data_IF_392124666528
#
_entry.id   IF_392124666528
#
_cell.length_a   1.000
_cell.length_b   1.000
_cell.length_c   1.000
_cell.angle_alpha   90.00
_cell.angle_beta   90.00
_cell.angle_gamma   90.00
#
_symmetry.space_group_name_H-M   'P 1'
#
loop_
_entity.id
_entity.type
_entity.pdbx_description
1 polymer ?
#
# COMPACT_ATOMS: atom_id res chain seq x y z
N UNK A 1 -24.42 50.88 1.65
CA UNK A 1 -23.81 51.14 2.67
C UNK A 1 -24.09 50.82 3.95
N UNK A 2 -22.36 50.56 4.97
CA UNK A 2 -22.77 50.15 6.21
C UNK A 2 -23.41 50.82 7.48
N UNK A 3 -23.53 49.97 8.24
CA UNK A 3 -23.90 50.17 9.82
C UNK A 3 -25.40 49.50 10.20
N UNK A 4 -25.00 48.58 11.74
CA UNK A 4 -23.46 48.82 12.33
C UNK A 4 -24.28 47.73 13.92
N UNK A 5 -23.30 46.77 13.83
CA UNK A 5 -23.46 46.10 15.79
C UNK A 5 -24.27 46.63 16.44
N UNK A 6 -25.10 46.97 17.00
CA UNK A 6 -25.60 47.26 18.36
C UNK A 6 -25.13 45.72 19.43
N UNK A 7 -23.87 45.93 20.53
CA UNK A 7 -24.06 45.27 21.89
C UNK A 7 -24.81 43.76 21.87
N UNK A 8 -23.69 43.13 23.05
CA UNK A 8 -23.28 43.30 24.73
C UNK A 8 -21.90 42.53 24.83
N UNK A 9 -21.27 42.97 25.50
CA UNK A 9 -19.72 42.41 26.18
C UNK A 9 -20.48 42.41 27.17
N UNK A 10 -20.27 41.01 27.80
CA UNK A 10 -19.58 40.86 29.50
C UNK A 10 -19.87 39.24 30.03
N UNK A 11 -18.56 38.51 30.02
CA UNK A 11 -18.03 38.45 31.81
C UNK A 11 -16.29 37.76 31.26
N UNK A 12 -15.69 38.82 32.11
CA UNK A 12 -14.41 38.31 32.29
C UNK A 12 -13.53 37.61 33.29
N UNK A 13 -12.96 37.24 33.61
CA UNK A 13 -12.03 37.16 34.34
C UNK A 13 -10.67 36.09 33.90
N UNK A 14 -9.40 36.27 34.58
CA UNK A 14 -8.73 37.43 35.00
C UNK A 14 -7.00 37.63 34.84
N UNK A 15 -6.08 38.37 34.64
CA UNK A 15 -5.30 38.75 34.60
C UNK A 15 -4.65 40.11 34.38
N UNK A 16 -5.29 41.08 35.63
CA UNK A 16 -4.63 42.13 35.48
C UNK A 16 -3.57 42.76 35.78
N UNK A 17 -3.56 43.72 35.36
CA UNK A 17 -2.17 44.82 35.23
C UNK A 17 -0.50 44.53 35.57
N UNK A 18 0.08 44.95 35.05
CA UNK A 18 0.56 46.54 34.87
C UNK A 18 1.23 47.21 33.48
N UNK A 19 0.71 47.93 32.77
CA UNK A 19 0.58 49.97 32.99
C UNK A 19 1.96 49.99 32.37
N UNK A 20 2.20 50.16 30.91
CA UNK A 20 2.45 52.15 30.85
C UNK A 20 4.33 51.94 30.51
N UNK A 21 4.66 52.63 29.80
CA UNK A 21 3.93 54.03 28.64
C UNK A 21 5.00 54.26 27.86
N UNK A 22 4.70 54.69 26.39
CA UNK A 22 5.97 55.02 25.37
C UNK A 22 6.84 55.78 25.55
N UNK A 23 8.35 55.66 25.06
CA UNK A 23 8.98 56.83 24.82
C UNK A 23 10.20 56.48 23.76
N UNK A 24 10.40 56.66 22.35
CA UNK A 24 10.79 56.96 21.61
C UNK A 24 12.26 57.77 21.38
N UNK A 25 13.31 57.74 21.61
CA UNK A 25 14.55 58.92 21.38
C UNK A 25 14.90 58.57 19.95
N UNK A 26 15.07 59.40 19.05
CA UNK A 26 16.09 59.31 17.85
C UNK A 26 17.48 59.64 18.76
N UNK A 27 18.06 59.31 17.65
CA UNK A 27 19.54 59.25 16.75
C UNK A 27 20.94 60.33 17.63
N UNK A 28 21.71 59.78 17.53
CA UNK A 28 23.35 59.71 17.22
C UNK A 28 23.89 60.17 18.02
N UNK A 29 25.36 60.58 18.05
CA UNK A 29 26.29 59.50 18.17
C UNK A 29 27.53 59.50 18.79
N UNK A 30 28.51 58.85 19.40
CA UNK A 30 29.65 58.79 19.82
C UNK A 30 30.56 57.56 19.85
N UNK A 31 31.84 57.54 18.65
CA UNK A 31 33.18 56.66 18.83
C UNK A 31 33.68 56.43 20.15
N UNK A 32 34.26 55.37 20.53
CA UNK A 32 35.71 55.31 20.53
C UNK A 32 35.84 53.77 21.04
N UNK A 33 36.90 53.42 20.22
CA UNK A 33 37.36 52.26 20.24
C UNK A 33 38.01 50.91 21.36
N UNK A 34 37.76 49.79 21.56
CA UNK A 34 39.20 48.74 21.83
C UNK A 34 39.11 47.52 21.60
N UNK A 35 39.85 47.29 21.07
CA UNK A 35 40.30 46.07 20.42
C UNK A 35 39.47 44.55 21.22
N UNK A 36 39.05 43.95 19.87
CA UNK A 36 39.32 42.46 20.43
C UNK A 36 38.57 41.45 19.10
N UNK A 37 39.47 41.41 18.04
CA UNK A 37 39.63 40.22 17.07
C UNK A 37 39.69 39.02 17.73
N UNK A 38 38.46 37.91 17.62
CA UNK A 38 38.42 36.76 17.89
C UNK A 38 37.75 36.05 16.44
N UNK A 39 38.10 36.28 14.94
CA UNK A 39 37.66 35.20 14.15
C UNK A 39 36.66 33.84 14.24
N UNK A 40 35.74 34.01 14.85
CA UNK A 40 34.59 32.22 14.50
C UNK A 40 33.90 32.51 13.75
N UNK A 41 33.94 32.08 12.70
CA UNK A 41 32.65 32.12 11.31
C UNK A 41 31.56 30.92 12.08
N UNK A 42 30.43 31.73 12.25
CA UNK A 42 29.15 30.87 12.71
C UNK A 42 29.06 30.33 11.35
N UNK A 43 29.46 28.31 11.27
CA UNK A 43 29.21 27.58 10.76
C UNK A 43 27.00 27.41 10.74
N UNK A 44 26.66 28.15 9.81
CA UNK A 44 25.31 27.99 9.15
C UNK A 44 25.15 26.18 9.04
N UNK A 45 24.25 25.45 10.08
CA UNK A 45 24.11 23.98 10.04
C UNK A 45 22.60 24.58 9.37
N UNK A 46 22.61 24.21 7.95
CA UNK A 46 21.66 24.25 6.90
C UNK A 46 21.28 22.99 7.41
N UNK A 47 20.18 22.79 8.05
CA UNK A 47 19.49 21.42 8.01
C UNK A 47 18.59 21.58 7.34
N UNK A 48 18.53 20.57 6.00
CA UNK A 48 17.53 20.48 5.18
C UNK A 48 16.30 19.69 5.82
N UNK A 49 15.30 20.72 6.38
CA UNK A 49 14.03 19.81 6.75
C UNK A 49 13.73 19.13 5.32
N UNK A 50 13.14 17.66 5.98
CA UNK A 50 12.48 17.44 4.60
C UNK A 50 11.32 18.04 4.47
N UNK A 51 11.08 18.52 3.13
CA UNK A 51 9.88 19.54 2.79
C UNK A 51 8.66 17.85 2.23
N UNK A 52 8.29 17.50 3.20
CA UNK A 52 6.69 16.56 2.82
C UNK A 52 6.10 17.25 1.95
N UNK A 53 5.90 16.94 0.71
CA UNK A 53 4.96 17.20 -0.17
C UNK A 53 3.62 17.45 0.53
N UNK A 54 3.13 18.87 -0.07
CA UNK A 54 2.01 19.13 0.61
C UNK A 54 1.24 18.43 0.50
N UNK A 55 0.05 17.73 1.29
CA UNK A 55 -1.25 16.89 0.81
C UNK A 55 -2.03 17.70 0.50
N UNK A 56 -2.28 17.50 -0.91
CA UNK A 56 -3.33 18.06 -1.81
C UNK A 56 -4.62 18.38 -0.67
N UNK A 57 -4.59 19.52 -0.06
CA UNK A 57 -6.30 19.81 0.65
C UNK A 57 -7.42 18.98 0.00
N UNK A 58 -7.80 19.22 -1.24
CA UNK A 58 -8.74 18.37 -1.99
C UNK A 58 -8.88 16.66 -1.35
N UNK A 59 -7.96 16.40 -1.32
CA UNK A 59 -7.54 14.54 -1.28
C UNK A 59 -8.00 14.74 0.15
N UNK A 60 -7.48 15.07 1.14
CA UNK A 60 -7.42 15.20 2.21
C UNK A 60 -9.61 15.39 2.67
N UNK A 61 -9.87 16.03 1.93
CA UNK A 61 -11.40 16.45 1.92
C UNK A 61 -12.02 15.28 1.45
N UNK A 62 -11.82 14.39 0.18
CA UNK A 62 -12.13 13.55 0.03
C UNK A 62 -12.01 12.23 1.29
N UNK A 63 -11.14 12.04 1.61
CA UNK A 63 -10.73 10.92 2.53
C UNK A 63 -11.54 10.91 3.86
N UNK A 64 -11.73 12.37 4.52
CA UNK A 64 -12.29 12.83 5.44
C UNK A 64 -14.29 12.30 5.44
N UNK A 65 -14.61 12.79 4.18
CA UNK A 65 -16.01 12.65 3.68
C UNK A 65 -16.04 11.09 3.55
N UNK A 66 -14.94 10.42 2.73
CA UNK A 66 -15.02 8.69 2.67
C UNK A 66 -15.49 8.15 4.44
N UNK A 67 -14.77 8.61 5.37
CA UNK A 67 -15.17 8.39 6.76
C UNK A 67 -16.14 8.05 6.67
N UNK A 68 -16.90 9.22 6.84
CA UNK A 68 -18.60 9.38 7.11
C UNK A 68 -19.71 8.59 6.27
N UNK A 69 -18.96 8.15 5.01
CA UNK A 69 -20.07 7.60 4.40
C UNK A 69 -20.56 6.48 4.86
N UNK A 70 -21.91 5.94 4.52
CA UNK A 70 -22.26 4.93 5.04
C UNK A 70 -21.50 3.52 4.31
N UNK A 71 -21.93 1.87 4.99
CA UNK A 71 -21.11 1.17 4.50
C UNK A 71 -21.53 0.69 2.90
N UNK A 72 -23.02 1.22 2.58
CA UNK A 72 -23.70 1.49 1.59
C UNK A 72 -23.09 2.62 0.12
N UNK A 73 -22.59 3.13 0.69
CA UNK A 73 -21.98 3.89 0.12
C UNK A 73 -20.50 4.03 -0.26
N UNK A 74 -19.86 3.46 0.87
CA UNK A 74 -18.39 2.56 0.49
C UNK A 74 -18.47 1.20 -0.44
N UNK A 75 -19.21 0.99 -0.33
CA UNK A 75 -19.51 -0.20 -1.42
C UNK A 75 -19.61 0.00 -2.61
N UNK A 76 -20.64 0.92 -2.82
CA UNK A 76 -20.99 1.84 -4.09
C UNK A 76 -19.87 2.50 -4.37
N UNK A 77 -18.65 2.83 -4.15
CA UNK A 77 -17.50 3.82 -4.58
C UNK A 77 -16.73 2.59 -4.67
N UNK A 78 -16.23 1.62 -3.83
CA UNK A 78 -15.12 0.33 -4.46
C UNK A 78 -15.89 -0.13 -5.33
N UNK A 79 -17.28 -0.43 -5.64
CA UNK A 79 -17.21 -1.32 -6.88
C UNK A 79 -17.04 -0.20 -8.43
N UNK A 80 -17.39 1.17 -7.99
CA UNK A 80 -16.71 1.71 -9.02
C UNK A 80 -14.97 2.01 -9.31
N UNK A 81 -14.39 1.91 -8.15
CA UNK A 81 -12.98 1.64 -7.90
C UNK A 81 -12.52 0.78 -8.39
N UNK A 82 -13.12 -0.89 -8.57
CA UNK A 82 -13.21 -2.11 -8.61
C UNK A 82 -13.56 -2.31 -10.14
N UNK A 83 -14.20 -1.50 -10.77
CA UNK A 83 -15.30 -1.90 -11.65
C UNK A 83 -16.11 -2.79 -12.05
N UNK A 84 -16.01 -3.47 -10.81
CA UNK A 84 -16.84 -4.75 -10.35
C UNK A 84 -18.05 -4.98 -9.57
N UNK A 85 -18.53 -5.53 -9.70
CA UNK A 85 -19.54 -5.45 -8.61
C UNK A 85 -19.37 -6.34 -7.27
N UNK A 86 -19.88 -5.68 -5.89
CA UNK A 86 -19.37 -6.55 -4.81
C UNK A 86 -19.00 -7.96 -4.94
N UNK A 87 -20.48 -8.91 -5.12
CA UNK A 87 -20.75 -10.31 -5.49
C UNK A 87 -19.19 -10.82 -6.19
N UNK A 88 -18.79 -9.63 -6.90
CA UNK A 88 -17.51 -10.29 -8.19
C UNK A 88 -16.59 -9.54 -8.08
N UNK A 89 -16.06 -9.13 -6.60
CA UNK A 89 -14.79 -8.85 -6.34
C UNK A 89 -14.16 -9.60 -6.11
N UNK A 90 -12.58 -9.87 -6.85
CA UNK A 90 -11.41 -10.77 -6.39
C UNK A 90 -11.23 -11.25 -5.16
N UNK A 91 -11.15 -12.90 -4.91
CA UNK A 91 -10.46 -13.56 -3.95
C UNK A 91 -9.73 -12.96 -2.67
N UNK A 92 -8.65 -11.86 -3.53
CA UNK A 92 -7.42 -11.20 -3.16
C UNK A 92 -8.36 -9.83 -2.69
N UNK A 93 -9.64 -9.45 -2.39
CA UNK A 93 -10.02 -8.60 -1.22
C UNK A 93 -11.00 -9.27 -0.33
N UNK A 94 -10.88 -10.53 -0.04
CA UNK A 94 -11.60 -11.67 1.02
C UNK A 94 -10.40 -11.94 1.53
N UNK A 95 -9.21 -11.74 2.23
CA UNK A 95 -8.41 -11.99 2.57
C UNK A 95 -8.22 -12.69 4.27
N UNK A 96 -8.64 -13.96 4.57
CA UNK A 96 -8.71 -13.96 6.31
C UNK A 96 -7.07 -13.67 6.81
N UNK A 97 -7.52 -12.48 7.65
CA UNK A 97 -5.72 -12.10 8.30
C UNK A 97 -6.21 -11.61 9.91
N UNK A 98 -4.99 -11.83 10.73
CA UNK A 98 -5.04 -11.78 12.08
C UNK A 98 -5.35 -10.27 12.41
N UNK A 99 -6.51 -9.60 13.10
CA UNK A 99 -6.74 -8.04 13.28
C UNK A 99 -7.19 -7.35 12.00
N UNK A 100 -8.04 -7.93 10.59
CA UNK A 100 -9.04 -7.61 10.06
C UNK A 100 -9.63 -6.94 11.05
N UNK A 101 -10.64 -6.60 11.71
CA UNK A 101 -11.63 -5.97 12.19
C UNK A 101 -11.14 -5.10 13.00
N UNK A 102 -9.65 -4.52 12.91
CA UNK A 102 -9.11 -3.27 13.33
C UNK A 102 -9.08 -1.87 12.13
N UNK A 103 -9.94 -2.08 11.42
CA UNK A 103 -10.16 -0.96 10.44
C UNK A 103 -12.10 -0.94 10.45
N UNK A 104 -12.67 -1.33 11.21
CA UNK A 104 -14.07 -1.89 11.25
C UNK A 104 -14.63 -3.48 11.44
N UNK A 105 -16.18 -3.18 10.78
CA UNK A 105 -16.56 -4.51 11.19
C UNK A 105 -16.72 -5.56 9.90
N UNK A 106 -16.09 -4.77 8.67
CA UNK A 106 -16.11 -5.72 7.50
C UNK A 106 -14.91 -5.61 6.71
N UNK A 107 -14.06 -6.39 7.41
CA UNK A 107 -12.77 -6.40 6.25
C UNK A 107 -12.71 -6.42 4.95
N UNK A 108 -13.76 -6.86 4.15
CA UNK A 108 -13.68 -6.89 2.68
C UNK A 108 -13.21 -5.22 2.01
N UNK A 109 -14.44 -4.53 2.85
CA UNK A 109 -14.55 -3.18 2.33
C UNK A 109 -12.98 -2.41 2.44
N UNK A 110 -12.17 -2.56 3.89
CA UNK A 110 -11.11 -1.60 3.23
C UNK A 110 -9.78 -2.80 2.60
N UNK A 111 -9.78 -3.98 2.47
CA UNK A 111 -9.12 -4.93 1.66
C UNK A 111 -9.46 -4.86 -0.19
N UNK A 112 -10.53 -4.53 -0.21
CA UNK A 112 -11.20 -3.70 -1.56
C UNK A 112 -10.72 -2.26 -1.97
N UNK A 113 -10.39 -1.62 -1.16
CA UNK A 113 -9.88 -0.24 -0.87
C UNK A 113 -8.62 0.11 -1.37
N UNK A 114 -7.82 -0.85 -0.50
CA UNK A 114 -5.89 -1.11 -0.48
C UNK A 114 -5.83 -1.33 -1.77
N UNK A 115 -6.67 -2.68 -2.07
CA UNK A 115 -6.57 -3.08 -3.90
C UNK A 115 -6.76 -2.24 -4.76
N UNK A 116 -7.86 -1.99 -4.82
CA UNK A 116 -8.03 -0.78 -6.00
C UNK A 116 -7.45 0.56 -5.73
N UNK A 117 -6.95 1.09 -4.36
CA UNK A 117 -5.85 1.97 -4.23
C UNK A 117 -4.73 1.45 -4.70
N UNK A 118 -4.25 0.80 -4.13
CA UNK A 118 -2.53 0.45 -4.29
C UNK A 118 -2.12 -0.19 -5.96
N UNK A 119 -3.09 -1.34 -5.65
CA UNK A 119 -2.89 -2.58 -6.58
C UNK A 119 -3.49 -2.58 -7.94
N UNK A 120 -4.57 -2.35 -8.02
CA UNK A 120 -5.68 -2.51 -9.67
C UNK A 120 -4.87 -1.81 -10.74
N UNK A 121 -4.75 -0.67 -9.98
CA UNK A 121 -4.34 0.29 -11.30
C UNK A 121 -3.09 0.11 -11.95
N UNK A 122 -2.07 -0.35 -10.89
CA UNK A 122 -0.73 -0.92 -11.66
C UNK A 122 -0.78 -2.83 -12.20
N UNK A 123 -2.17 -3.09 -11.87
CA UNK A 123 -2.73 -4.24 -12.82
C UNK A 123 -3.07 -4.08 -14.03
N UNK A 124 -3.22 -3.24 -14.27
CA UNK A 124 -4.15 -2.49 -15.79
C UNK A 124 -2.65 -2.72 -17.12
N UNK A 125 -3.18 -3.01 -18.32
CA UNK A 125 -2.16 -3.21 -18.90
C UNK A 125 -1.60 -1.86 -19.55
N UNK A 126 -0.26 -1.81 -19.24
CA UNK A 126 0.62 -0.36 -19.60
C UNK A 126 0.55 0.94 -19.00
N UNK A 127 0.56 -0.02 -17.46
CA UNK A 127 0.52 1.07 -16.70
C UNK A 127 2.13 0.54 -15.74
N UNK A 128 2.85 2.06 -15.82
CA UNK A 128 4.31 1.76 -14.89
C UNK A 128 3.95 1.11 -13.45
N UNK A 129 4.93 -0.14 -13.26
CA UNK A 129 4.91 -0.21 -11.95
C UNK A 129 4.87 0.61 -11.17
N UNK A 130 4.11 0.16 -9.74
CA UNK A 130 4.02 1.57 -8.76
C UNK A 130 4.79 0.36 -7.44
N UNK A 131 5.55 1.51 -6.74
CA UNK A 131 5.82 0.84 -5.10
C UNK A 131 5.37 1.81 -4.34
N UNK A 132 5.39 0.98 -3.45
CA UNK A 132 4.38 1.80 -1.89
C UNK A 132 5.01 1.18 -0.88
N UNK A 133 5.12 1.74 0.12
CA UNK A 133 5.45 1.03 1.35
C UNK A 133 4.05 0.70 1.80
N UNK A 134 4.40 -0.04 2.98
CA UNK A 134 3.73 -0.13 4.16
C UNK A 134 3.05 0.70 5.23
N UNK A 135 3.70 1.43 5.54
CA UNK A 135 3.55 2.78 6.13
C UNK A 135 2.32 3.99 4.98
N UNK A 136 2.65 3.40 3.66
CA UNK A 136 1.58 4.31 2.94
C UNK A 136 0.19 3.80 2.99
N UNK A 137 0.03 2.51 2.89
CA UNK A 137 -1.32 1.80 3.17
C UNK A 137 -1.86 2.09 4.36
N UNK A 138 -1.27 1.86 5.61
CA UNK A 138 -1.55 2.81 6.98
C UNK A 138 -1.99 3.80 7.30
N UNK A 139 -1.25 4.69 6.54
CA UNK A 139 -1.40 6.17 6.46
C UNK A 139 -3.13 6.60 5.39
N UNK A 140 -3.28 5.78 4.36
CA UNK A 140 -4.54 5.92 3.99
C UNK A 140 -5.76 5.31 4.82
N UNK A 141 -5.64 4.30 5.36
CA UNK A 141 -6.52 3.38 5.98
C UNK A 141 -6.77 4.54 7.43
N UNK A 142 -6.29 5.22 7.88
CA UNK A 142 -5.98 5.93 9.03
C UNK A 142 -6.79 7.41 8.60
N UNK A 143 -7.14 7.82 7.21
CA UNK A 143 -7.69 8.92 6.79
C UNK A 143 -8.89 8.47 6.74
N UNK A 144 -9.35 7.18 6.45
CA UNK A 144 -10.72 6.63 5.73
C UNK A 144 -11.57 5.83 6.67
N UNK A 145 -11.05 5.12 7.53
CA UNK A 145 -11.71 4.40 8.88
C UNK A 145 -11.04 4.67 9.99
N UNK A 146 -12.09 4.89 10.87
CA UNK A 146 -11.75 4.59 12.11
C UNK A 146 -11.03 3.45 12.56
N UNK A 147 -9.27 3.65 13.20
CA UNK A 147 -9.11 2.12 13.59
C UNK A 147 -8.97 2.52 14.86
N UNK A 148 -9.77 1.00 15.03
CA UNK A 148 -10.06 0.42 16.78
C UNK A 148 -9.16 -0.61 16.73
N UNK A 149 -7.94 -1.15 17.37
CA UNK A 149 -6.96 -2.00 16.98
C UNK A 149 -7.82 -3.13 18.18
N UNK A 150 -7.66 -4.31 17.74
CA UNK A 150 -8.17 -5.66 19.13
C UNK A 150 -7.53 -5.65 19.51
N UNK A 151 -5.78 -5.39 19.46
CA UNK A 151 -5.16 -5.81 20.18
C UNK A 151 -3.78 -4.85 19.98
N UNK A 152 -2.57 -4.82 20.85
CA UNK A 152 -1.38 -3.52 20.29
C UNK A 152 -0.94 -4.10 18.50
N UNK A 153 -1.00 -3.19 18.19
CA UNK A 153 -0.28 -3.48 17.01
C UNK A 153 -1.53 -4.25 15.51
N UNK A 154 -2.58 -4.41 16.12
CA UNK A 154 -3.38 -5.12 15.23
C UNK A 154 -3.92 -5.17 13.70
N UNK A 155 -3.57 -3.20 13.54
CA UNK A 155 -4.16 -2.96 12.36
C UNK A 155 -2.47 -3.13 11.49
N UNK A 156 -1.64 -2.90 11.85
CA UNK A 156 -0.17 -3.41 11.71
C UNK A 156 -0.06 -4.80 11.16
N UNK A 157 -0.61 -5.46 12.03
CA UNK A 157 -0.35 -7.29 11.76
C UNK A 157 -1.26 -7.31 10.56
N UNK A 158 -2.32 -7.37 10.74
CA UNK A 158 -3.24 -7.07 9.40
C UNK A 158 -2.94 -6.41 8.01
N UNK A 159 -2.63 -5.19 7.84
CA UNK A 159 -2.01 -4.88 6.39
C UNK A 159 -0.85 -5.65 6.07
N UNK A 160 0.01 -6.01 6.83
CA UNK A 160 1.37 -6.97 6.74
C UNK A 160 0.94 -8.02 6.60
N UNK A 161 -0.19 -8.60 7.04
CA UNK A 161 -0.09 -9.99 6.72
C UNK A 161 -1.31 -10.14 5.07
N UNK A 162 -1.88 -8.94 4.62
CA UNK A 162 -2.29 -8.71 3.47
C UNK A 162 -1.66 -8.43 2.72
N UNK A 163 -0.90 -8.00 2.81
CA UNK A 163 0.40 -7.76 1.94
C UNK A 163 0.83 -8.42 1.49
N UNK A 164 1.42 -9.72 2.31
CA UNK A 164 2.16 -11.19 2.37
C UNK A 164 1.41 -11.81 1.73
N UNK A 165 -0.08 -12.08 1.81
CA UNK A 165 -0.82 -12.94 1.09
C UNK A 165 -1.10 -12.35 -0.64
N UNK A 166 -0.86 -11.07 -0.73
CA UNK A 166 -1.17 -10.81 -1.84
C UNK A 166 0.76 -10.70 -2.99
N UNK A 167 1.45 -10.66 -2.04
CA UNK A 167 2.62 -11.29 -2.86
C UNK A 167 2.37 -12.50 -3.69
N UNK A 168 1.99 -13.46 -2.34
CA UNK A 168 2.11 -14.75 -2.80
C UNK A 168 0.88 -15.11 -3.41
N UNK A 169 -0.19 -14.17 -4.00
CA UNK A 169 -1.31 -14.34 -5.21
C UNK A 169 -0.48 -13.86 -5.88
N UNK A 170 0.57 -13.76 -6.26
CA UNK A 170 1.27 -12.84 -7.40
C UNK A 170 0.66 -11.47 -7.93
N UNK A 171 0.30 -10.64 -7.09
CA UNK A 171 0.66 -9.19 -7.12
C UNK A 171 1.18 -8.57 -6.51
N UNK A 172 2.13 -8.77 -5.95
CA UNK A 172 3.30 -7.95 -5.40
C UNK A 172 4.27 -8.73 -5.28
N UNK A 173 5.12 -7.95 -5.09
CA UNK A 173 6.83 -8.63 -5.24
C UNK A 173 7.11 -7.51 -3.96
N UNK A 174 7.28 -8.13 -2.66
CA UNK A 174 8.01 -7.24 -1.65
C UNK A 174 9.58 -7.22 -2.30
N UNK A 175 9.85 -6.03 -1.52
CA UNK A 175 11.29 -5.23 -1.90
C UNK A 175 11.94 -5.16 -0.09
N UNK A 176 12.98 -4.65 -0.20
CA UNK A 176 13.53 -4.13 1.23
C UNK A 176 12.38 -3.57 1.96
N UNK A 177 12.82 -3.02 3.49
CA UNK A 177 12.11 -1.99 4.50
C UNK A 177 10.68 -1.88 3.89
N UNK A 178 9.95 -3.06 3.78
CA UNK A 178 8.73 -3.19 3.73
C UNK A 178 8.22 -2.31 2.54
N UNK A 179 8.82 -2.46 1.70
CA UNK A 179 8.49 -1.63 0.20
C UNK A 179 7.80 -3.00 -0.46
N UNK A 180 6.78 -2.65 -1.31
CA UNK A 180 6.56 -2.97 -2.40
C UNK A 180 5.59 -3.00 -3.46
N UNK A 181 6.05 -3.69 -4.38
CA UNK A 181 6.02 -3.26 -5.79
C UNK A 181 4.96 -4.12 -6.15
N UNK A 182 3.73 -3.35 -7.47
CA UNK A 182 3.06 -3.87 -7.97
C UNK A 182 3.33 -4.94 -9.24
N UNK A 183 3.06 -5.51 -9.09
CA UNK A 183 3.37 -6.90 -10.49
C UNK A 183 2.30 -6.86 -11.85
N UNK A 184 2.64 -6.13 -13.18
CA UNK A 184 1.57 -5.97 -13.82
C UNK A 184 1.33 -7.58 -13.91
N UNK A 185 -0.35 -7.56 -14.10
CA UNK A 185 -0.95 -8.85 -15.58
C UNK A 185 -0.01 -9.73 -15.99
N UNK A 186 0.10 -10.81 -15.88
CA UNK A 186 1.39 -11.48 -16.67
C UNK A 186 0.55 -11.35 -18.52
N UNK A 187 1.52 -10.65 -19.06
CA UNK A 187 1.38 -10.10 -20.67
C UNK A 187 1.25 -11.10 -21.24
N UNK A 188 1.15 -11.95 -22.50
CA UNK A 188 1.94 -13.45 -23.40
C UNK A 188 3.17 -13.09 -23.73
N UNK A 189 3.55 -11.55 -23.97
CA UNK A 189 5.08 -11.26 -24.47
C UNK A 189 5.62 -11.30 -23.06
N UNK A 190 5.38 -10.91 -21.98
CA UNK A 190 6.03 -11.27 -20.62
C UNK A 190 5.71 -12.44 -20.39
N UNK A 191 5.29 -13.10 -20.66
CA UNK A 191 5.02 -15.24 -20.63
C UNK A 191 6.09 -15.57 -21.08
N UNK A 192 6.59 -15.09 -22.61
CA UNK A 192 7.24 -15.21 -23.42
C UNK A 192 8.46 -14.97 -22.81
N UNK A 193 8.96 -14.32 -22.28
CA UNK A 193 10.45 -13.83 -21.57
C UNK A 193 11.04 -14.63 -20.74
N UNK A 194 9.62 -15.35 -20.02
CA UNK A 194 9.54 -16.23 -18.58
C UNK A 194 10.91 -17.33 -19.37
N UNK A 195 12.05 -17.90 -18.23
CA UNK A 195 12.76 -19.18 -18.46
C UNK A 195 12.27 -19.70 -17.42
N UNK A 196 12.42 -21.47 -17.95
CA UNK A 196 12.24 -22.95 -17.64
C UNK A 196 13.84 -22.15 -16.06
N UNK A 197 13.75 -22.57 -15.14
CA UNK A 197 14.94 -23.37 -14.21
C UNK A 197 15.24 -24.59 -14.57
N UNK A 198 16.25 -24.44 -15.03
CA UNK A 198 17.36 -25.80 -15.93
C UNK A 198 17.29 -26.65 -14.47
N UNK A 199 17.68 -26.29 -13.14
CA UNK A 199 18.17 -26.78 -11.95
C UNK A 199 16.46 -27.17 -11.30
N UNK A 200 15.51 -26.14 -11.22
CA UNK A 200 14.13 -26.71 -11.16
C UNK A 200 13.72 -27.62 -11.42
N UNK A 201 13.53 -28.06 -9.84
CA UNK A 201 12.99 -29.66 -10.06
C UNK A 201 11.50 -29.72 -8.89
N UNK A 202 10.13 -29.99 -8.66
CA UNK A 202 9.16 -30.03 -8.36
C UNK A 202 8.91 -31.40 -7.43
N UNK A 203 8.59 -31.38 -6.24
CA UNK A 203 8.44 -32.73 -5.02
C UNK A 203 7.14 -32.74 -4.94
N UNK A 204 6.68 -33.91 -4.35
CA UNK A 204 5.06 -33.67 -3.84
C UNK A 204 5.23 -32.73 -2.78
N UNK A 205 6.11 -32.75 -1.74
CA UNK A 205 6.23 -31.45 -0.71
C UNK A 205 6.53 -30.34 -0.88
N UNK A 206 6.93 -30.00 -1.98
CA UNK A 206 6.97 -28.66 -2.74
C UNK A 206 5.71 -27.92 -3.42
N UNK A 207 5.22 -28.94 -4.07
CA UNK A 207 3.78 -28.59 -4.42
C UNK A 207 2.89 -28.14 -3.90
N UNK A 208 2.95 -29.33 -2.85
CA UNK A 208 1.93 -28.84 -1.56
C UNK A 208 2.51 -27.50 -1.14
N UNK A 209 3.19 -27.67 -0.55
CA UNK A 209 3.79 -25.98 0.36
C UNK A 209 3.60 -24.76 -0.81
N UNK A 210 3.91 -25.39 -2.16
CA UNK A 210 3.66 -24.01 -2.84
C UNK A 210 2.18 -23.66 -3.06
N UNK A 211 1.70 -24.47 -3.50
CA UNK A 211 0.52 -24.69 -3.98
C UNK A 211 -0.43 -23.84 -2.76
N UNK A 212 -0.22 -24.45 -1.69
CA UNK A 212 -1.15 -23.78 -0.11
C UNK A 212 -0.62 -22.68 -0.10
N UNK A 213 0.05 -21.91 -0.51
CA UNK A 213 0.92 -20.37 -0.21
C UNK A 213 0.43 -20.02 -1.44
N UNK A 214 -0.25 -19.96 -2.72
CA UNK A 214 -0.35 -19.24 -3.63
C UNK A 214 -1.69 -19.39 -3.74
N UNK A 215 -2.56 -19.90 -2.43
CA UNK A 215 -3.90 -20.62 -2.41
C UNK A 215 -4.40 -21.24 -3.85
N UNK A 216 -3.52 -21.56 -4.32
CA UNK A 216 -3.89 -22.89 -5.42
C UNK A 216 -4.52 -24.09 -5.28
N UNK A 217 -5.73 -24.36 -5.11
CA UNK A 217 -6.30 -25.93 -5.03
C UNK A 217 -6.05 -26.71 -6.36
N UNK A 218 -4.88 -27.66 -6.37
CA UNK A 218 -4.39 -28.39 -7.28
C UNK A 218 -5.55 -29.74 -7.34
N UNK A 219 -6.55 -30.01 -8.06
CA UNK A 219 -7.05 -31.38 -8.30
C UNK A 219 -6.39 -32.58 -7.58
N UNK A 220 -6.10 -33.66 -7.35
CA UNK A 220 -5.53 -34.38 -7.52
C UNK A 220 -5.28 -35.71 -8.28
N UNK A 221 -6.31 -35.38 -9.02
CA UNK A 221 -5.41 -35.94 -10.84
C UNK A 221 -4.43 -35.24 -11.70
N UNK A 222 -4.46 -34.00 -10.82
CA UNK A 222 -3.25 -32.79 -11.63
C UNK A 222 -2.00 -32.98 -10.57
N UNK A 223 -1.83 -33.45 -9.63
CA UNK A 223 -0.98 -33.29 -8.80
C UNK A 223 0.24 -34.43 -9.58
N UNK A 224 -0.60 -35.35 -9.88
CA UNK A 224 0.39 -36.50 -10.34
C UNK A 224 1.19 -35.88 -11.53
N UNK A 225 0.24 -35.36 -12.41
CA UNK A 225 0.73 -34.91 -14.04
C UNK A 225 1.73 -33.98 -13.83
N UNK A 226 1.10 -33.08 -12.81
CA UNK A 226 2.45 -31.84 -12.53
C UNK A 226 4.06 -32.13 -11.89
N UNK A 227 3.73 -33.56 -11.40
CA UNK A 227 5.38 -34.29 -10.77
C UNK A 227 6.24 -34.61 -12.20
N UNK A 228 5.60 -34.90 -13.08
CA UNK A 228 5.41 -36.22 -14.14
C UNK A 228 6.28 -34.88 -15.12
N UNK A 229 5.44 -34.13 -15.12
CA UNK A 229 6.48 -33.11 -15.90
C UNK A 229 7.73 -32.40 -15.45
N UNK A 230 8.18 -32.30 -14.74
CA UNK A 230 9.15 -32.06 -13.68
C UNK A 230 10.11 -33.05 -13.10
N UNK A 231 9.86 -34.61 -13.45
CA UNK A 231 10.60 -36.12 -12.93
C UNK A 231 11.84 -35.63 -13.82
N UNK A 232 12.01 -35.71 -14.96
CA UNK A 232 13.47 -35.80 -16.11
C UNK A 232 13.89 -34.62 -16.40
N UNK A 233 13.42 -33.63 -15.31
CA UNK A 233 13.70 -31.82 -15.95
C UNK A 233 12.48 -31.16 -16.12
N UNK A 234 12.74 -29.80 -16.47
CA UNK A 234 11.75 -29.18 -17.40
C UNK A 234 10.86 -29.34 -18.09
N UNK A 235 9.56 -28.88 -18.65
CA UNK A 235 8.61 -29.52 -19.80
C UNK A 235 9.55 -28.82 -20.97
N UNK A 236 9.64 -29.86 -21.89
CA UNK A 236 10.28 -29.03 -23.23
C UNK A 236 9.43 -28.11 -23.98
N UNK A 237 8.05 -27.76 -23.54
CA UNK A 237 7.05 -26.99 -23.72
C UNK A 237 7.68 -25.73 -23.23
N UNK A 238 7.80 -24.21 -24.42
CA UNK A 238 8.07 -22.97 -24.02
C UNK A 238 6.85 -22.44 -22.67
N UNK A 239 7.45 -21.82 -21.66
CA UNK A 239 6.72 -21.60 -20.21
C UNK A 239 5.69 -21.14 -20.54
N UNK A 240 5.25 -19.87 -21.74
CA UNK A 240 4.22 -19.26 -21.84
C UNK A 240 2.85 -20.76 -22.24
N UNK A 241 2.99 -21.64 -23.20
CA UNK A 241 2.34 -22.18 -23.48
C UNK A 241 2.10 -23.66 -22.39
N UNK A 242 2.69 -23.84 -21.70
CA UNK A 242 2.59 -24.33 -20.42
C UNK A 242 1.83 -23.56 -19.06
N UNK A 243 2.14 -22.46 -19.13
CA UNK A 243 1.48 -21.37 -18.07
C UNK A 243 -0.26 -21.37 -18.79
N UNK A 244 -0.72 -21.02 -20.19
CA UNK A 244 -1.86 -21.38 -20.61
C UNK A 244 -2.89 -22.70 -20.63
N UNK A 245 -1.89 -23.85 -20.58
CA UNK A 245 -2.17 -24.67 -20.14
C UNK A 245 -2.44 -25.45 -18.86
N UNK A 246 -1.98 -25.19 -18.14
CA UNK A 246 -2.51 -24.89 -16.40
C UNK A 246 -3.67 -24.06 -16.37
N UNK A 247 -3.74 -23.01 -16.79
CA UNK A 247 -4.68 -22.16 -16.71
C UNK A 247 -6.19 -22.47 -16.92
N UNK A 248 -5.94 -23.39 -18.16
CA UNK A 248 -7.47 -24.29 -18.54
C UNK A 248 -7.75 -25.44 -17.38
N UNK A 249 -6.27 -26.14 -17.34
CA UNK A 249 -6.87 -27.25 -16.41
C UNK A 249 -6.92 -27.27 -14.49
N UNK A 250 -6.78 -25.75 -14.13
CA UNK A 250 -6.54 -25.30 -13.33
C UNK A 250 -7.40 -24.70 -12.50
N UNK A 251 -8.07 -23.94 -14.06
CA UNK A 251 -9.37 -23.07 -13.45
C UNK A 251 -8.75 -21.51 -13.04
N UNK A 252 -7.44 -21.43 -12.83
CA UNK A 252 -6.50 -20.33 -12.52
C UNK A 252 -6.11 -19.22 -13.17
N UNK A 253 -6.17 -17.87 -12.78
CA UNK A 253 -5.53 -16.95 -13.65
C UNK A 253 -4.08 -17.49 -14.18
N UNK A 254 -3.61 -17.12 -15.07
CA UNK A 254 -1.89 -16.83 -14.97
C UNK A 254 -1.45 -16.30 -13.61
N UNK A 255 -1.87 -14.93 -13.01
CA UNK A 255 -0.45 -14.84 -12.39
C UNK A 255 -0.68 -15.84 -11.44
N UNK A 256 -2.00 -16.84 -10.95
CA UNK A 256 -1.67 -17.27 -9.54
C UNK A 256 -0.35 -18.88 -10.22
N UNK A 257 -0.67 -19.46 -11.31
CA UNK A 257 0.19 -19.78 -12.24
C UNK A 257 1.51 -19.67 -12.55
N UNK A 258 1.58 -18.36 -12.78
CA UNK A 258 3.42 -18.14 -12.84
C UNK A 258 3.78 -17.91 -11.00
N UNK A 259 3.05 -17.13 -10.18
CA UNK A 259 3.57 -17.16 -8.88
C UNK A 259 3.65 -18.50 -8.40
N UNK A 260 3.02 -19.96 -8.66
CA UNK A 260 3.33 -21.29 -7.63
C UNK A 260 4.82 -21.82 -9.02
N UNK A 261 4.69 -21.32 -9.96
CA UNK A 261 6.07 -21.64 -10.58
C UNK A 261 7.11 -20.99 -10.36
N UNK A 262 6.88 -19.47 -9.90
CA UNK A 262 8.33 -19.11 -9.35
C UNK A 262 8.07 -19.36 -7.93
N UNK A 263 7.13 -19.77 -7.11
CA UNK A 263 7.47 -20.03 -5.93
C UNK A 263 8.36 -21.44 -5.84
N UNK A 264 7.94 -22.46 -6.16
CA UNK A 264 8.58 -23.62 -6.37
C UNK A 264 10.43 -23.43 -7.39
N UNK A 265 10.66 -22.42 -7.59
CA UNK A 265 11.75 -22.15 -8.28
C UNK A 265 11.87 -22.41 -9.51
N UNK A 266 10.82 -22.77 -10.36
CA UNK A 266 10.92 -23.69 -11.72
C UNK A 266 10.90 -22.44 -12.79
N UNK A 267 10.78 -21.57 -12.55
CA UNK A 267 10.88 -20.32 -14.14
C UNK A 267 11.66 -19.04 -13.48
N UNK A 268 12.34 -18.38 -14.09
CA UNK A 268 12.91 -17.82 -14.08
C UNK A 268 12.84 -16.25 -15.28
N UNK A 269 13.07 -14.73 -14.67
CA UNK A 269 11.97 -13.84 -15.36
C UNK A 269 11.31 -13.10 -14.62
#
# INVERSE_FOLDING_TARGET
MLRGLTNKIWLWHPAISNRTLHVQPERRPVEMALFGEVEKAPMKLSIPVPVTPWVDAGWLATDAAYRQMSVTDKIRFLERQLGLPCDRWPDAVDIDVVGKASFGRDPRIWQADVFGKFVRPGTQRGTSCRDFSMLTVLRWLDMRYTVAPTFEDAEKVAVRQYLRELTAQGYLMELPDQHFRVLPAPHPEGLSRLRWNPQGRLTVSALRVCSERVRLDIPANQVQRLLEYFEDGHPALPVVAFVQDLMVRLHAPARTIVALLREAGLILG
#
